data_IF_587311989446
#
_entry.id   IF_587311989446
#
_cell.length_a   1.000
_cell.length_b   1.000
_cell.length_c   1.000
_cell.angle_alpha   90.00
_cell.angle_beta   90.00
_cell.angle_gamma   90.00
#
_symmetry.space_group_name_H-M   'P 1'
#
loop_
_entity.id
_entity.type
_entity.pdbx_description
1 polymer ?
#
# COMPACT_ATOMS: atom_id res chain seq x y z
N UNK A 1 4.26 -20.72 -2.31
CA UNK A 1 5.05 -19.56 -2.47
C UNK A 1 3.62 -18.70 -3.09
N UNK A 2 3.63 -17.44 -2.40
CA UNK A 2 2.82 -16.40 -2.77
C UNK A 2 3.32 -15.25 -4.41
N UNK A 3 3.05 -15.29 -5.36
CA UNK A 3 3.92 -14.59 -6.39
C UNK A 3 3.85 -12.96 -5.71
N UNK A 4 4.70 -12.36 -5.69
CA UNK A 4 4.97 -11.08 -5.70
C UNK A 4 4.29 -10.10 -4.38
N UNK A 5 5.04 -10.74 -3.05
CA UNK A 5 4.46 -10.66 -1.91
C UNK A 5 5.64 -9.53 -1.99
N UNK A 6 4.75 -8.97 -0.76
CA UNK A 6 5.96 -7.86 -0.26
C UNK A 6 7.03 -8.06 0.42
N UNK A 7 6.78 -9.42 1.31
CA UNK A 7 7.39 -9.84 1.78
C UNK A 7 8.20 -9.40 3.80
N UNK A 8 7.51 -8.20 3.72
CA UNK A 8 7.12 -7.86 5.42
C UNK A 8 6.45 -8.01 6.48
N UNK A 9 5.64 -9.19 5.84
CA UNK A 9 4.46 -10.00 7.07
C UNK A 9 5.12 -11.01 7.84
N UNK A 10 4.69 -11.06 9.35
CA UNK A 10 5.40 -12.53 9.69
C UNK A 10 6.81 -12.38 10.23
N UNK A 11 7.42 -11.49 10.51
CA UNK A 11 8.23 -11.33 10.80
C UNK A 11 9.47 -11.71 9.73
N UNK A 12 9.15 -12.36 8.69
CA UNK A 12 9.88 -12.57 7.81
C UNK A 12 11.30 -12.03 7.47
N UNK A 13 11.24 -10.29 6.96
CA UNK A 13 12.34 -9.54 6.96
C UNK A 13 13.14 -9.35 7.94
N UNK A 14 12.86 -9.91 9.23
CA UNK A 14 14.06 -10.18 10.26
C UNK A 14 14.22 -11.11 10.33
N UNK A 15 14.04 -12.31 10.36
CA UNK A 15 14.20 -13.68 10.85
C UNK A 15 14.76 -14.41 9.49
N UNK A 16 14.62 -14.02 7.59
CA UNK A 16 15.32 -14.43 7.09
C UNK A 16 15.19 -13.13 5.79
N UNK A 17 16.69 -12.37 6.33
CA UNK A 17 16.69 -11.07 5.14
C UNK A 17 16.69 -11.61 3.66
N UNK A 18 17.31 -12.66 3.42
CA UNK A 18 17.93 -13.13 2.00
C UNK A 18 16.78 -13.52 1.69
N UNK A 19 15.42 -14.15 1.71
CA UNK A 19 14.08 -14.48 1.23
C UNK A 19 13.62 -13.13 1.36
N UNK A 20 13.67 -12.43 2.11
CA UNK A 20 12.58 -11.24 2.18
C UNK A 20 12.91 -10.42 0.76
N UNK A 21 14.72 -9.97 1.08
CA UNK A 21 15.10 -9.26 -0.28
C UNK A 21 15.09 -10.17 -1.20
N UNK A 22 15.25 -11.26 -1.71
CA UNK A 22 14.86 -11.63 -2.83
C UNK A 22 12.95 -12.15 -3.22
N UNK A 23 12.31 -12.27 -2.39
CA UNK A 23 10.99 -11.78 -2.91
C UNK A 23 10.36 -10.30 -3.40
N UNK A 24 11.23 -9.24 -2.33
CA UNK A 24 11.27 -7.95 -2.58
C UNK A 24 11.54 -7.79 -4.15
N UNK A 25 12.44 -7.70 -4.29
CA UNK A 25 13.42 -7.68 -5.81
C UNK A 25 12.27 -8.21 -6.89
N UNK A 26 11.59 -9.71 -7.26
CA UNK A 26 10.44 -10.11 -7.88
C UNK A 26 9.48 -9.13 -7.91
N UNK A 27 8.74 -8.52 -6.18
CA UNK A 27 7.76 -7.48 -6.56
C UNK A 27 7.88 -6.36 -7.40
N UNK A 28 9.19 -5.73 -6.96
CA UNK A 28 9.64 -4.76 -7.89
C UNK A 28 9.96 -5.25 -9.28
N UNK A 29 10.13 -5.43 -9.56
CA UNK A 29 10.02 -6.02 -11.36
C UNK A 29 9.04 -6.90 -11.75
N UNK A 30 7.74 -6.52 -10.79
CA UNK A 30 6.55 -6.96 -11.12
C UNK A 30 6.40 -5.41 -11.22
N UNK A 31 6.67 -4.95 -10.40
CA UNK A 31 5.72 -3.54 -10.18
C UNK A 31 6.10 -2.27 -11.48
N UNK A 32 7.78 -2.36 -11.81
CA UNK A 32 8.11 -1.76 -13.39
C UNK A 32 7.41 -2.26 -14.83
N UNK A 33 7.27 -3.35 -14.79
CA UNK A 33 6.40 -4.33 -15.45
C UNK A 33 5.28 -3.60 -15.99
N UNK A 34 4.53 -3.57 -14.66
CA UNK A 34 2.83 -2.61 -14.70
C UNK A 34 2.98 -1.81 -14.72
N UNK A 35 3.84 -0.71 -14.95
CA UNK A 35 3.81 0.87 -15.25
C UNK A 35 4.57 0.80 -16.58
N UNK A 36 5.20 0.12 -16.90
CA UNK A 36 5.17 0.04 -18.60
C UNK A 36 3.99 -0.09 -19.15
N UNK A 37 3.45 -1.40 -18.49
CA UNK A 37 2.11 -1.68 -19.24
C UNK A 37 1.01 -0.21 -19.31
N UNK A 38 1.35 0.51 -17.73
CA UNK A 38 -0.09 1.25 -17.91
C UNK A 38 0.44 2.80 -18.27
N UNK A 39 1.54 3.09 -18.70
CA UNK A 39 2.38 4.06 -19.66
C UNK A 39 2.13 3.96 -21.36
N UNK A 40 1.96 2.58 -21.73
CA UNK A 40 1.37 1.75 -22.96
C UNK A 40 -0.03 1.95 -23.44
N UNK A 41 -0.39 1.82 -22.34
CA UNK A 41 -2.52 1.63 -22.57
C UNK A 41 -2.23 3.37 -22.38
N UNK A 42 -1.97 3.98 -21.82
CA UNK A 42 -2.39 5.33 -21.13
C UNK A 42 -3.36 5.14 -19.79
N UNK A 43 -3.02 6.49 -19.00
CA UNK A 43 -3.54 6.49 -17.84
C UNK A 43 -4.62 7.12 -18.26
N UNK A 44 -6.33 6.76 -18.33
CA UNK A 44 -7.60 6.80 -18.35
C UNK A 44 -7.77 8.29 -17.91
N UNK A 45 -7.24 8.44 -16.60
CA UNK A 45 -7.50 9.62 -15.49
C UNK A 45 -6.33 10.63 -15.31
N UNK A 46 -5.36 10.47 -16.14
CA UNK A 46 -3.63 11.18 -15.83
C UNK A 46 -3.38 11.37 -14.13
N UNK A 47 -4.08 10.25 -13.41
CA UNK A 47 -3.58 10.25 -12.12
C UNK A 47 -2.58 9.58 -11.24
N UNK A 48 -1.70 9.96 -10.87
CA UNK A 48 -0.45 9.36 -9.98
C UNK A 48 -0.90 7.48 -9.59
N UNK A 49 0.12 6.39 -10.12
CA UNK A 49 0.15 5.13 -10.16
C UNK A 49 0.09 5.10 -8.77
N UNK A 50 -0.71 4.32 -8.67
CA UNK A 50 -1.02 3.59 -6.72
C UNK A 50 -1.13 2.52 -6.98
N UNK A 51 -0.80 1.48 -5.57
CA UNK A 51 -1.40 0.35 -5.08
C UNK A 51 -2.54 0.44 -4.20
N UNK A 52 -3.33 -0.44 -4.02
CA UNK A 52 -4.33 -0.46 -3.01
C UNK A 52 -3.81 -1.89 -2.33
N UNK A 53 -4.02 -1.95 -1.05
CA UNK A 53 -3.67 -3.49 -0.05
C UNK A 53 -4.54 -3.07 1.04
N UNK A 54 -5.08 -4.32 1.52
CA UNK A 54 -5.76 -4.33 3.58
C UNK A 54 -4.47 -4.47 3.75
N UNK A 55 -3.31 -4.88 3.47
CA UNK A 55 -2.06 -5.55 4.56
C UNK A 55 -1.62 -4.22 5.00
N UNK A 56 -1.26 -4.16 6.09
CA UNK A 56 -0.56 -3.09 6.98
C UNK A 56 0.92 -3.20 6.50
N UNK A 57 1.30 -4.60 6.68
CA UNK A 57 2.62 -5.32 6.33
C UNK A 57 3.42 -4.43 4.88
N UNK A 58 2.32 -4.98 4.16
CA UNK A 58 2.12 -4.08 2.37
C UNK A 58 2.29 -2.74 2.42
N UNK A 59 2.04 -2.00 3.03
CA UNK A 59 1.93 -0.25 3.42
C UNK A 59 3.68 -0.05 3.72
N UNK A 60 4.07 -1.02 4.22
CA UNK A 60 5.85 -0.72 4.53
C UNK A 60 6.57 -1.27 3.54
N UNK A 61 5.86 -2.65 3.07
CA UNK A 61 6.96 -3.44 1.96
C UNK A 61 6.73 -2.74 0.82
N UNK A 62 5.96 -2.17 0.16
CA UNK A 62 5.68 -1.67 -0.91
C UNK A 62 6.46 -0.04 -1.08
N UNK A 63 5.98 0.32 0.04
CA UNK A 63 6.95 1.83 0.31
C UNK A 63 8.20 2.04 0.73
N UNK A 64 8.60 1.00 0.01
CA UNK A 64 10.20 0.37 -0.06
C UNK A 64 10.85 0.69 -1.43
N UNK A 65 9.86 0.96 -2.62
CA UNK A 65 9.66 1.34 -3.86
C UNK A 65 8.79 2.64 -4.37
N UNK A 66 9.50 3.72 -3.21
CA UNK A 66 8.87 4.58 -3.90
C UNK A 66 9.59 5.85 -4.55
N UNK A 67 10.78 5.16 -5.13
CA UNK A 67 11.28 5.65 -6.48
C UNK A 67 10.85 4.88 -7.46
N UNK A 68 9.57 4.27 -7.79
CA UNK A 68 9.36 4.26 -8.69
C UNK A 68 7.70 4.94 -9.20
N UNK A 69 7.99 5.80 -7.97
CA UNK A 69 6.95 6.89 -8.09
C UNK A 69 4.96 6.32 -7.79
N UNK A 70 5.21 4.77 -7.33
CA UNK A 70 3.84 4.25 -7.02
C UNK A 70 3.94 4.35 -5.62
N UNK A 71 2.32 4.49 -5.15
CA UNK A 71 2.24 5.37 -3.43
C UNK A 71 1.08 3.60 -3.36
N UNK A 72 1.76 3.10 -1.95
CA UNK A 72 1.09 2.05 -1.46
C UNK A 72 -0.16 3.01 -0.71
N UNK A 73 -1.46 2.65 -1.01
CA UNK A 73 -2.88 3.16 -0.18
C UNK A 73 -3.61 1.98 0.97
N UNK A 74 -3.64 2.17 1.47
CA UNK A 74 -4.73 1.42 2.39
C UNK A 74 -6.33 1.47 2.02
N UNK A 75 -6.89 -0.15 1.75
CA UNK A 75 -8.37 0.13 0.86
C UNK A 75 -9.22 0.75 1.57
N UNK A 76 -9.28 0.69 3.09
CA UNK A 76 -10.14 1.42 3.68
C UNK A 76 -9.99 3.08 3.47
N UNK A 77 -8.91 4.01 3.03
CA UNK A 77 -8.60 5.02 3.06
C UNK A 77 -9.01 5.46 1.57
N UNK A 78 -8.89 4.86 0.72
CA UNK A 78 -8.85 4.81 -1.20
C UNK A 78 -11.00 4.76 -0.91
N UNK A 79 -11.54 3.85 -0.48
CA UNK A 79 -13.10 3.64 0.10
C UNK A 79 -13.52 5.10 0.58
N UNK A 80 -12.97 5.39 1.95
CA UNK A 80 -13.68 6.72 2.37
C UNK A 80 -13.44 7.95 1.77
N UNK A 81 -11.95 7.96 0.85
CA UNK A 81 -11.93 9.05 0.08
C UNK A 81 -13.21 9.02 -1.19
N UNK A 82 -13.24 7.92 -1.33
CA UNK A 82 -14.27 7.66 -2.65
C UNK A 82 -15.89 8.15 -2.63
N UNK A 83 -16.27 7.31 -1.06
CA UNK A 83 -17.44 7.77 -0.48
C UNK A 83 -17.72 8.98 0.29
N UNK A 84 -17.08 10.05 0.67
CA UNK A 84 -16.91 11.30 1.62
C UNK A 84 -16.81 12.11 -0.02
N UNK A 85 -16.69 11.64 -1.20
CA UNK A 85 -16.34 12.20 -2.32
C UNK A 85 -14.79 13.23 -1.80
N UNK A 86 -14.19 12.76 -1.32
CA UNK A 86 -12.79 13.73 -0.44
C UNK A 86 -12.94 14.51 0.57
N UNK A 87 -14.21 13.75 1.27
CA UNK A 87 -14.66 15.14 2.37
C UNK A 87 -14.10 14.79 3.99
N UNK A 88 -14.69 15.68 4.83
CA UNK A 88 -14.53 15.56 6.41
C UNK A 88 -14.62 14.08 6.98
N UNK A 89 -14.12 12.95 6.29
CA UNK A 89 -14.09 11.44 7.12
C UNK A 89 -12.95 11.63 8.05
N UNK A 90 -11.91 12.55 7.56
CA UNK A 90 -10.98 12.45 8.60
C UNK A 90 -11.00 13.07 9.95
N UNK A 91 -12.08 14.14 9.63
CA UNK A 91 -12.30 14.91 10.90
C UNK A 91 -13.71 14.41 11.72
N UNK A 92 -14.42 13.68 10.78
CA UNK A 92 -15.38 12.71 11.92
C UNK A 92 -15.21 11.54 12.46
N UNK A 93 -13.53 11.02 12.05
CA UNK A 93 -12.73 9.84 12.03
C UNK A 93 -12.21 10.50 13.77
N UNK A 94 -11.43 11.56 13.58
CA UNK A 94 -10.73 11.86 14.91
C UNK A 94 -12.14 12.23 15.59
N UNK A 95 -13.02 12.77 15.71
CA UNK A 95 -14.55 13.09 16.65
C UNK A 95 -14.83 11.18 17.39
N UNK A 96 -15.11 10.48 16.13
CA UNK A 96 -15.46 8.94 17.06
C UNK A 96 -14.18 8.94 17.46
N UNK A 97 -13.13 8.76 17.43
CA UNK A 97 -11.80 8.34 17.98
C UNK A 97 -11.72 8.55 18.91
N UNK A 98 -11.77 10.22 19.46
CA UNK A 98 -12.05 10.69 20.99
C UNK A 98 -13.29 9.54 21.97
N UNK A 99 -14.24 9.10 21.29
CA UNK A 99 -15.05 8.79 22.32
C UNK A 99 -14.53 7.44 22.62
N UNK A 100 -13.52 6.66 21.63
CA UNK A 100 -13.49 5.35 22.02
C UNK A 100 -12.04 5.12 23.02
N UNK A 101 -12.89 3.94 23.93
CA UNK A 101 -11.90 3.94 24.94
C UNK A 101 -10.89 3.40 24.50
N UNK A 102 -9.88 4.30 25.01
CA UNK A 102 -8.22 3.61 25.37
C UNK A 102 -7.75 2.90 25.68
N UNK A 103 -7.51 1.75 25.10
CA UNK A 103 -6.88 0.47 25.84
C UNK A 103 -5.29 0.73 25.64
N UNK A 104 -4.53 1.21 27.04
CA UNK A 104 -3.46 0.91 27.22
C UNK A 104 -2.73 -0.28 27.87
N UNK A 105 -1.62 -0.57 27.07
CA UNK A 105 -1.23 -1.73 27.40
C UNK A 105 0.32 -1.28 27.86
#
# INVERSE_FOLDING_TARGET
PIANCCSEAGTLALSRPDIANAMRLRKREQLEKGLEQLAVNGNANGAEPFIATNCPSCLTGLGRNRDLGVKPIHIAVLLANRLSAGGSWQDELKTIAKEAERVVF
#
